data_IF_957408854508
#
_entry.id   IF_957408854508
#
_cell.length_a   1.000
_cell.length_b   1.000
_cell.length_c   1.000
_cell.angle_alpha   90.00
_cell.angle_beta   90.00
_cell.angle_gamma   90.00
#
_symmetry.space_group_name_H-M   'P 1'
#
loop_
_entity.id
_entity.type
_entity.pdbx_description
1 polymer ?
#
# COMPACT_ATOMS: atom_id res chain seq x y z
N UNK A 1 6.11 -5.06 -6.78
CA UNK A 1 4.97 -4.88 -6.62
C UNK A 1 4.55 -4.06 -5.64
N UNK A 2 3.60 -2.62 -6.20
CA UNK A 2 3.40 -1.83 -5.29
C UNK A 2 2.16 -1.85 -3.82
N UNK A 3 1.24 -2.92 -4.43
CA UNK A 3 0.40 -3.42 -3.80
C UNK A 3 0.70 -4.02 -2.47
N UNK A 4 1.80 -4.29 -2.02
CA UNK A 4 1.71 -4.96 -1.00
C UNK A 4 1.25 -4.10 0.64
N UNK A 5 0.66 -4.90 1.68
CA UNK A 5 0.06 -3.89 2.75
C UNK A 5 0.93 -2.92 2.97
N UNK A 6 2.33 -3.49 3.13
CA UNK A 6 3.23 -3.03 3.95
C UNK A 6 3.82 -1.53 2.85
N UNK A 7 3.44 -1.58 1.99
CA UNK A 7 3.76 0.25 1.18
C UNK A 7 2.82 0.80 1.37
N UNK A 8 1.91 0.51 1.73
CA UNK A 8 0.35 1.69 2.07
C UNK A 8 0.85 2.39 3.49
N UNK A 9 1.74 1.15 4.48
CA UNK A 9 2.11 2.06 5.34
C UNK A 9 3.44 2.50 5.64
N UNK A 10 4.28 1.72 5.15
CA UNK A 10 5.82 2.55 5.13
C UNK A 10 5.76 3.61 3.96
N UNK A 11 4.90 4.35 3.12
CA UNK A 11 5.49 5.82 2.29
C UNK A 11 4.93 6.40 3.40
N UNK A 12 3.68 6.32 4.14
CA UNK A 12 3.36 7.53 4.52
C UNK A 12 4.32 7.87 5.89
N UNK A 13 4.73 6.76 6.93
CA UNK A 13 5.65 7.09 7.26
C UNK A 13 6.61 7.87 7.37
N UNK A 14 7.25 7.39 5.71
CA UNK A 14 8.59 8.43 5.87
C UNK A 14 8.40 10.16 5.08
N UNK A 15 6.66 10.24 5.34
CA UNK A 15 6.25 11.19 4.48
C UNK A 15 7.48 12.31 5.37
N UNK A 16 7.24 12.43 6.55
CA UNK A 16 8.05 13.49 7.92
C UNK A 16 9.39 13.55 7.48
N UNK A 17 10.01 12.64 6.87
CA UNK A 17 11.11 12.53 6.89
C UNK A 17 11.74 11.60 6.80
N UNK A 18 13.63 11.36 6.33
CA UNK A 18 14.41 10.23 6.69
C UNK A 18 13.88 9.44 7.75
N UNK A 19 14.43 8.13 7.39
CA UNK A 19 14.04 7.85 8.81
C UNK A 19 14.76 5.92 8.46
N UNK A 20 16.03 5.53 9.61
CA UNK A 20 16.35 4.37 10.01
C UNK A 20 15.77 3.13 9.55
N UNK A 21 16.48 2.05 9.11
CA UNK A 21 15.65 1.11 9.41
C UNK A 21 14.41 0.86 11.12
N UNK A 22 15.49 0.65 11.63
CA UNK A 22 14.94 0.35 13.35
C UNK A 22 13.94 1.32 13.21
N UNK A 23 14.04 2.14 12.70
CA UNK A 23 12.92 3.28 13.46
C UNK A 23 11.60 2.96 12.69
N UNK A 24 11.59 2.44 11.35
CA UNK A 24 10.78 2.20 10.26
C UNK A 24 10.23 1.01 11.19
N UNK A 25 11.10 0.06 11.44
CA UNK A 25 10.56 -1.03 12.02
C UNK A 25 9.89 -0.88 13.60
N UNK A 26 9.56 0.05 14.07
CA UNK A 26 9.25 0.62 15.69
C UNK A 26 8.05 1.13 15.02
N UNK A 27 7.99 2.23 13.96
CA UNK A 27 6.66 2.83 13.69
C UNK A 27 5.37 1.83 12.98
N UNK A 28 5.97 0.62 12.27
CA UNK A 28 5.62 -0.25 11.54
C UNK A 28 4.78 -1.79 12.46
N UNK A 29 4.64 -1.86 13.66
CA UNK A 29 4.09 -2.80 14.45
C UNK A 29 3.59 -3.94 14.02
N UNK A 30 4.23 -5.01 14.38
CA UNK A 30 4.50 -6.58 13.65
C UNK A 30 4.79 -6.83 12.42
N UNK A 31 5.93 -5.67 11.81
CA UNK A 31 6.58 -5.87 11.19
C UNK A 31 7.18 -6.50 11.16
N UNK A 32 7.87 -7.90 10.45
CA UNK A 32 9.02 -8.34 10.89
C UNK A 32 10.47 -7.59 9.86
N UNK A 33 11.35 -8.29 10.23
CA UNK A 33 12.93 -7.60 9.88
C UNK A 33 12.74 -8.09 8.35
N UNK A 34 12.55 -9.46 7.96
CA UNK A 34 12.00 -9.74 6.36
C UNK A 34 11.01 -9.01 5.62
N UNK A 35 10.46 -8.74 6.19
CA UNK A 35 8.85 -7.79 5.58
C UNK A 35 9.61 -6.96 5.13
N UNK A 36 10.00 -5.86 6.02
CA UNK A 36 10.45 -4.84 5.64
C UNK A 36 11.06 -4.65 5.07
N UNK A 37 12.38 -5.40 4.91
CA UNK A 37 13.78 -5.37 4.10
C UNK A 37 12.77 -5.88 2.51
N UNK A 38 12.52 -6.61 2.28
CA UNK A 38 11.55 -6.84 1.18
C UNK A 38 11.09 -5.65 0.47
N UNK A 39 9.96 -5.10 1.01
CA UNK A 39 9.22 -3.52 1.03
C UNK A 39 9.98 -2.81 0.62
N UNK A 40 11.04 -2.66 1.33
CA UNK A 40 11.94 -1.54 1.15
C UNK A 40 12.50 -1.43 0.34
N UNK A 41 13.24 -2.06 -0.49
CA UNK A 41 13.75 -2.94 -1.43
C UNK A 41 12.89 -2.97 -2.86
N UNK A 42 11.15 -3.29 -2.71
CA UNK A 42 10.50 -3.43 -3.71
C UNK A 42 10.36 -1.56 -3.57
N UNK A 43 10.14 -0.75 -2.64
CA UNK A 43 10.00 0.96 -3.36
C UNK A 43 11.10 1.71 -3.83
N UNK A 44 12.34 0.82 -3.53
CA UNK A 44 13.38 1.49 -4.11
C UNK A 44 13.83 1.04 -5.24
N UNK A 45 13.14 -0.21 -5.89
CA UNK A 45 13.28 -0.49 -6.97
C UNK A 45 12.09 0.30 -7.98
N UNK A 46 11.35 0.30 -7.43
CA UNK A 46 9.97 1.42 -7.87
C UNK A 46 10.21 2.90 -8.13
N UNK A 47 11.23 3.37 -7.28
CA UNK A 47 11.51 4.69 -7.40
C UNK A 47 11.02 5.52 -6.26
N UNK A 48 10.49 4.82 -5.46
CA UNK A 48 9.56 5.45 -4.33
C UNK A 48 10.54 6.01 -3.44
N UNK A 49 11.45 5.06 -3.24
CA UNK A 49 12.42 5.53 -1.53
C UNK A 49 13.60 5.38 -2.14
N UNK A 50 14.60 5.99 -1.78
CA UNK A 50 15.84 6.26 -1.87
C UNK A 50 16.48 5.21 -0.48
N UNK A 51 17.94 4.77 -0.88
CA UNK A 51 18.77 4.56 0.43
C UNK A 51 19.40 4.69 -0.03
N UNK A 52 20.09 5.36 1.74
CA UNK A 52 21.37 6.52 1.24
C UNK A 52 22.10 5.50 2.47
N UNK A 53 23.37 5.48 2.12
CA UNK A 53 23.93 4.57 3.28
C UNK A 53 25.35 5.69 3.61
N UNK A 54 25.37 6.25 4.81
CA UNK A 54 26.33 7.17 5.68
C UNK A 54 28.08 6.75 6.11
N UNK A 55 28.64 6.57 5.03
CA UNK A 55 30.09 5.99 5.67
C UNK A 55 30.57 6.67 7.56
N UNK A 56 30.03 6.42 8.39
CA UNK A 56 30.13 6.04 9.78
C UNK A 56 30.57 4.89 10.16
N UNK A 57 30.91 5.09 11.64
CA UNK A 57 31.52 3.90 12.26
C UNK A 57 30.22 3.86 13.97
N UNK A 58 29.15 3.06 13.66
CA UNK A 58 28.57 2.50 12.85
C UNK A 58 28.14 2.82 11.38
N UNK A 59 27.92 1.92 10.71
CA UNK A 59 27.23 2.53 9.11
C UNK A 59 25.79 3.19 9.19
N UNK A 60 25.37 4.00 8.72
CA UNK A 60 24.05 4.52 8.88
C UNK A 60 23.35 4.44 7.89
N UNK A 61 22.07 3.44 7.62
CA UNK A 61 21.09 3.61 6.50
C UNK A 61 20.19 4.54 6.70
N UNK A 62 19.79 5.41 5.83
CA UNK A 62 18.29 5.95 6.12
C UNK A 62 17.41 5.56 5.02
N UNK A 63 16.57 5.87 4.86
CA UNK A 63 15.00 5.76 3.64
C UNK A 63 14.22 6.60 3.54
N UNK A 64 13.96 7.19 2.52
CA UNK A 64 13.63 8.55 2.74
C UNK A 64 12.19 8.53 0.79
N UNK A 65 11.68 9.13 0.75
CA UNK A 65 10.46 9.26 0.11
C UNK A 65 10.97 10.17 -1.66
N UNK A 66 11.54 9.24 -2.84
CA UNK A 66 11.77 10.39 -3.65
C UNK A 66 10.37 11.55 -3.91
N UNK A 67 10.57 12.45 -4.99
CA UNK A 67 9.27 13.15 -5.23
C UNK A 67 8.69 12.41 -5.84
N UNK A 68 8.57 11.31 -6.21
CA UNK A 68 7.72 10.34 -6.96
C UNK A 68 7.07 9.52 -5.70
N UNK A 69 7.59 9.11 -4.64
CA UNK A 69 7.35 8.43 -3.71
C UNK A 69 6.59 9.77 -2.85
N UNK A 70 6.55 11.26 -2.79
CA UNK A 70 5.66 12.41 -2.08
C UNK A 70 4.50 12.09 -2.91
N UNK A 71 3.96 12.00 -4.48
CA UNK A 71 2.94 11.83 -4.59
C UNK A 71 2.57 10.92 -4.85
N UNK A 72 3.11 9.31 -4.66
CA UNK A 72 2.22 8.41 -4.04
C UNK A 72 1.49 8.67 -3.05
N UNK A 73 2.37 9.83 -1.76
CA UNK A 73 1.41 9.70 -0.50
C UNK A 73 -0.31 10.40 -0.88
N UNK A 74 0.43 11.76 -1.69
CA UNK A 74 -0.66 12.51 -2.14
C UNK A 74 -2.11 11.33 -2.57
N UNK A 75 -1.61 10.53 -3.57
CA UNK A 75 -2.44 9.70 -4.06
C UNK A 75 -3.32 8.47 -2.69
N UNK A 76 -2.44 8.10 -2.23
CA UNK A 76 -3.29 7.24 -1.15
C UNK A 76 -3.95 8.07 0.05
N UNK A 77 -3.62 9.28 0.44
CA UNK A 77 -4.80 9.76 1.27
C UNK A 77 -6.06 9.88 0.22
N UNK A 78 -5.72 10.32 -0.96
CA UNK A 78 -6.84 10.92 -1.25
C UNK A 78 -7.65 9.76 -1.64
N UNK A 79 -7.16 8.65 -1.96
CA UNK A 79 -8.19 7.60 -1.98
C UNK A 79 -8.61 6.89 -0.74
N UNK A 80 -7.78 6.94 0.65
CA UNK A 80 -8.50 6.96 1.91
C UNK A 80 -9.24 8.23 2.10
N UNK A 81 -9.50 9.26 1.74
CA UNK A 81 -10.17 10.21 1.95
C UNK A 81 -11.52 9.61 1.44
N UNK A 82 -11.63 9.59 0.05
CA UNK A 82 -12.45 8.90 -0.85
C UNK A 82 -13.51 7.73 -0.14
N UNK A 83 -12.55 6.92 0.11
CA UNK A 83 -13.52 5.59 0.94
C UNK A 83 -13.88 6.33 1.75
N UNK A 84 -13.35 6.60 2.84
CA UNK A 84 -14.30 7.23 4.13
C UNK A 84 -15.70 7.87 3.63
N UNK A 85 -15.40 8.75 2.53
CA UNK A 85 -16.49 9.99 2.68
C UNK A 85 -17.34 9.05 1.31
N UNK A 86 -17.37 7.66 1.46
CA UNK A 86 -18.17 6.90 0.47
C UNK A 86 -18.52 5.61 1.13
N UNK A 87 -18.20 5.00 2.37
CA UNK A 87 -17.87 4.11 2.89
C UNK A 87 -19.50 3.41 2.65
N UNK A 88 -20.65 3.98 3.07
CA UNK A 88 -21.79 3.31 3.36
C UNK A 88 -21.70 2.66 1.79
N UNK A 89 -21.69 3.54 0.53
CA UNK A 89 -21.99 2.98 -0.42
C UNK A 89 -21.20 1.94 -0.92
N UNK A 90 -20.04 1.81 -0.95
CA UNK A 90 -19.49 0.75 -0.65
C UNK A 90 -20.01 0.25 -0.18
N UNK A 91 -20.24 -0.43 0.98
CA UNK A 91 -20.33 -1.24 1.79
C UNK A 91 -21.54 -1.82 1.10
N UNK A 92 -22.54 -0.83 0.80
CA UNK A 92 -23.87 -1.60 0.01
C UNK A 92 -23.41 -1.98 -0.63
N UNK A 93 -22.59 -1.64 -1.69
CA UNK A 93 -22.23 -2.10 -3.46
C UNK A 93 -21.74 -3.73 -3.17
N UNK A 94 -20.91 -3.98 -1.70
CA UNK A 94 -20.22 -5.32 -1.25
C UNK A 94 -21.26 -6.22 -1.06
N UNK A 95 -22.54 -5.72 -0.39
CA UNK A 95 -23.42 -6.52 0.38
C UNK A 95 -24.10 -6.98 -1.09
N UNK A 96 -24.92 -6.13 -1.96
CA UNK A 96 -25.50 -6.53 -2.94
C UNK A 96 -24.60 -7.59 -4.04
N UNK A 97 -23.25 -7.10 -3.95
CA UNK A 97 -22.51 -8.15 -5.03
C UNK A 97 -22.26 -9.54 -4.05
N UNK A 98 -22.61 -9.54 -2.67
CA UNK A 98 -22.31 -11.11 -2.30
C UNK A 98 -23.43 -11.64 -2.08
N UNK A 99 -24.72 -10.84 -2.32
CA UNK A 99 -25.96 -11.49 -2.15
C UNK A 99 -26.12 -12.19 -3.50
N UNK A 100 -26.13 -11.19 -4.71
CA UNK A 100 -25.97 -12.16 -5.85
C UNK A 100 -25.04 -13.34 -6.40
N UNK A 101 -23.67 -13.24 -5.75
CA UNK A 101 -22.56 -14.68 -5.48
C UNK A 101 -23.40 -15.41 -4.95
N UNK A 102 -23.42 -15.45 -3.83
CA UNK A 102 -24.33 -16.67 -2.89
C UNK A 102 -25.91 -16.94 -3.36
N UNK A 103 -26.14 -16.38 -3.98
CA UNK A 103 -27.31 -16.83 -4.92
C UNK A 103 -27.82 -18.02 -5.70
N UNK A 104 -27.81 -19.41 -4.49
CA UNK A 104 -28.36 -20.29 -5.74
C UNK A 104 -28.61 -20.87 -6.91
N UNK A 105 -29.98 -19.79 -6.62
CA UNK A 105 -30.98 -19.76 -7.87
C UNK A 105 -30.39 -19.58 -8.86
N UNK A 106 -29.18 -18.79 -8.98
CA UNK A 106 -28.62 -17.49 -10.11
C UNK A 106 -27.63 -18.85 -10.86
N UNK A 107 -28.06 -19.42 -12.41
CA UNK A 107 -27.19 -19.96 -13.31
C UNK A 107 -26.11 -18.94 -13.50
N UNK A 108 -25.15 -19.20 -13.31
CA UNK A 108 -23.81 -18.13 -14.18
C UNK A 108 -23.89 -18.55 -15.46
N UNK A 109 -24.03 -16.91 -15.89
CA UNK A 109 -23.52 -17.36 -17.22
C UNK A 109 -22.41 -16.68 -17.88
N UNK A 110 -21.59 -17.02 -17.78
CA UNK A 110 -20.15 -17.33 -18.27
C UNK A 110 -19.89 -16.19 -19.18
N UNK A 111 -20.33 -16.25 -20.00
CA UNK A 111 -20.36 -15.69 -21.45
C UNK A 111 -20.87 -13.89 -21.15
N UNK A 112 -21.18 -13.78 -19.96
CA UNK A 112 -21.46 -12.06 -20.09
C UNK A 112 -20.34 -11.72 -18.86
N UNK A 113 -19.57 -12.37 -18.99
CA UNK A 113 -18.48 -12.28 -17.63
C UNK A 113 -17.27 -11.09 -18.25
N UNK A 114 -17.51 -10.89 -19.19
CA UNK A 114 -16.95 -10.54 -19.94
C UNK A 114 -16.46 -9.40 -19.88
N UNK A 115 -16.41 -9.48 -19.69
CA UNK A 115 -16.27 -8.04 -20.11
C UNK A 115 -16.55 -7.24 -19.20
N UNK A 116 -16.76 -6.68 -18.80
CA UNK A 116 -16.72 -5.86 -18.28
C UNK A 116 -16.29 -5.89 -17.45
N UNK A 117 -14.85 -5.82 -16.84
CA UNK A 117 -14.64 -5.39 -16.57
C UNK A 117 -14.11 -5.25 -16.61
N UNK A 118 -13.91 -3.94 -16.42
CA UNK A 118 -13.75 -3.62 -16.42
C UNK A 118 -13.01 -3.99 -16.09
#
# INVERSE_FOLDING_TARGET
MIGSKWTVLIVPALQEGPLRFGELRRRLDGITQKSLTQALRALERDGLVTRTQYPEIPPRVEYALTDLGRRAVVLLFGVRDWAEANLADVLEARAAFDARVNCPAEPFDSSRTHGHSL
#
